data_IF_321921079735
#
_entry.id   IF_321921079735
#
_cell.length_a   1.000
_cell.length_b   1.000
_cell.length_c   1.000
_cell.angle_alpha   90.00
_cell.angle_beta   90.00
_cell.angle_gamma   90.00
#
_symmetry.space_group_name_H-M   'P 1'
#
loop_
_entity.id
_entity.type
_entity.pdbx_description
1 polymer ?
#
# COMPACT_ATOMS: atom_id res chain seq x y z
N UNK A 1 9.63 9.92 -24.86
CA UNK A 1 10.45 9.18 -24.87
C UNK A 1 10.56 8.36 -26.02
N UNK A 2 11.03 8.80 -27.17
CA UNK A 2 11.04 7.69 -29.14
C UNK A 2 11.84 6.70 -29.07
N UNK A 3 12.80 6.76 -28.17
CA UNK A 3 14.26 6.46 -28.05
C UNK A 3 14.25 4.91 -27.40
N UNK A 4 12.67 4.67 -27.32
CA UNK A 4 12.61 3.01 -26.55
C UNK A 4 11.67 2.55 -27.32
N UNK A 5 11.34 1.16 -27.19
CA UNK A 5 10.62 0.51 -28.35
C UNK A 5 9.53 0.07 -27.17
N UNK A 6 8.55 0.88 -27.02
CA UNK A 6 7.28 0.67 -25.75
C UNK A 6 6.28 -0.63 -26.62
N UNK A 7 6.49 -0.66 -27.64
CA UNK A 7 5.63 -1.42 -28.32
C UNK A 7 6.28 -2.94 -28.09
N UNK A 8 7.29 -3.20 -27.88
CA UNK A 8 8.02 -4.57 -27.69
C UNK A 8 8.12 -4.21 -26.68
N UNK A 9 8.19 -3.49 -25.58
CA UNK A 9 8.32 -3.82 -24.33
C UNK A 9 6.26 -4.39 -23.82
N UNK A 10 5.44 -2.95 -23.87
CA UNK A 10 4.34 -3.24 -24.08
C UNK A 10 3.85 -5.27 -24.31
N UNK A 11 4.18 -5.53 -25.63
CA UNK A 11 3.71 -7.13 -26.04
C UNK A 11 4.31 -8.08 -25.43
N UNK A 12 5.78 -7.98 -24.86
CA UNK A 12 5.98 -8.47 -23.89
C UNK A 12 5.66 -8.97 -22.90
N UNK A 13 5.11 -7.69 -22.17
CA UNK A 13 4.53 -7.68 -20.86
C UNK A 13 2.92 -8.48 -21.22
N UNK A 14 2.44 -8.48 -22.49
CA UNK A 14 1.33 -8.43 -22.63
C UNK A 14 0.34 -7.53 -22.43
N UNK A 15 0.37 -6.40 -22.41
CA UNK A 15 -0.44 -5.10 -22.66
C UNK A 15 -0.51 -4.50 -23.51
N UNK A 16 -1.91 -3.85 -23.44
CA UNK A 16 -2.61 -2.84 -24.39
C UNK A 16 -2.87 -1.33 -23.78
N UNK A 17 -1.96 -1.20 -23.32
CA UNK A 17 -2.12 0.38 -22.73
C UNK A 17 -1.70 1.51 -23.98
N UNK A 18 -3.08 2.42 -24.52
CA UNK A 18 -2.71 3.43 -25.15
C UNK A 18 -1.94 4.89 -24.74
N UNK A 19 -1.78 5.24 -23.49
CA UNK A 19 -1.33 6.10 -23.23
C UNK A 19 -0.52 5.77 -21.59
N UNK A 20 0.38 6.04 -21.16
CA UNK A 20 1.25 5.60 -20.28
C UNK A 20 1.38 6.71 -19.72
N UNK A 21 1.64 7.01 -18.31
CA UNK A 21 1.85 7.63 -17.34
C UNK A 21 3.13 7.97 -17.11
N UNK A 22 4.20 8.58 -16.71
CA UNK A 22 5.56 8.46 -16.57
C UNK A 22 5.95 9.29 -15.38
N UNK A 23 5.19 8.89 -14.35
CA UNK A 23 5.59 9.59 -12.85
C UNK A 23 6.71 10.09 -12.41
N UNK A 24 8.50 9.77 -12.90
CA UNK A 24 9.21 10.71 -13.15
C UNK A 24 10.01 10.66 -14.30
N UNK A 25 9.77 11.73 -14.76
CA UNK A 25 10.16 12.13 -16.21
C UNK A 25 11.56 12.17 -16.93
N UNK A 26 12.73 12.52 -15.63
CA UNK A 26 13.93 12.82 -16.06
C UNK A 26 14.66 11.08 -15.43
N UNK A 27 14.64 10.59 -14.66
CA UNK A 27 15.13 9.10 -14.29
C UNK A 27 14.92 8.31 -15.69
N UNK A 28 13.18 8.54 -15.96
CA UNK A 28 12.84 7.36 -17.12
C UNK A 28 13.61 8.12 -18.52
N UNK A 29 13.72 8.76 -18.78
CA UNK A 29 15.17 9.21 -19.72
C UNK A 29 16.02 8.83 -19.94
N UNK A 30 16.77 9.06 -18.68
CA UNK A 30 18.31 8.75 -18.23
C UNK A 30 18.41 7.14 -18.18
N UNK A 31 17.45 6.25 -18.00
CA UNK A 31 17.68 4.55 -18.19
C UNK A 31 17.25 4.54 -19.68
N UNK A 32 16.64 4.91 -20.32
CA UNK A 32 16.52 4.89 -21.85
C UNK A 32 17.23 5.29 -22.13
N UNK A 33 18.28 6.11 -21.93
CA UNK A 33 19.95 6.06 -22.25
C UNK A 33 20.70 5.10 -21.94
N UNK A 34 20.75 4.33 -20.70
CA UNK A 34 21.39 3.54 -20.17
C UNK A 34 20.91 2.17 -20.85
N UNK A 35 20.02 1.73 -21.04
CA UNK A 35 19.43 0.94 -22.07
C UNK A 35 19.90 0.59 -23.23
N UNK A 36 20.09 2.14 -23.95
CA UNK A 36 20.36 1.59 -25.42
C UNK A 36 22.02 1.84 -25.83
N UNK A 37 22.93 2.36 -24.59
CA UNK A 37 24.30 2.04 -24.49
C UNK A 37 24.81 1.35 -24.33
N UNK A 38 24.35 0.31 -23.25
CA UNK A 38 24.93 -0.61 -22.24
C UNK A 38 25.29 -1.95 -22.98
N UNK A 39 26.11 -2.30 -23.55
CA UNK A 39 26.11 -4.32 -24.11
C UNK A 39 25.32 -5.10 -23.93
N UNK A 40 24.86 -5.81 -24.79
CA UNK A 40 23.73 -7.01 -24.11
C UNK A 40 24.31 -7.77 -23.29
N UNK A 41 25.42 -8.00 -23.21
CA UNK A 41 26.21 -9.01 -22.52
C UNK A 41 26.50 -8.28 -20.83
N UNK A 42 26.26 -7.40 -20.75
CA UNK A 42 26.28 -6.54 -19.32
C UNK A 42 24.73 -6.58 -19.05
N UNK A 43 23.86 -6.04 -19.59
CA UNK A 43 22.64 -6.42 -19.13
C UNK A 43 22.08 -7.92 -19.02
N UNK A 44 22.52 -9.22 -19.57
CA UNK A 44 22.40 -10.63 -19.20
C UNK A 44 22.96 -10.67 -18.23
N UNK A 45 24.60 -10.34 -17.73
CA UNK A 45 25.34 -10.34 -16.21
C UNK A 45 24.12 -9.36 -15.16
N UNK A 46 23.77 -8.60 -15.68
CA UNK A 46 23.04 -7.35 -14.61
C UNK A 46 21.39 -8.53 -13.95
N UNK A 47 20.74 -8.96 -14.96
CA UNK A 47 19.56 -9.36 -15.32
C UNK A 47 19.61 -10.73 -14.22
N UNK A 48 21.25 -11.79 -15.06
CA UNK A 48 21.14 -13.06 -14.09
C UNK A 48 21.42 -13.12 -12.60
N UNK A 49 22.20 -11.94 -12.18
CA UNK A 49 22.72 -11.67 -10.83
C UNK A 49 21.55 -11.46 -10.39
N UNK A 50 20.50 -10.66 -10.77
CA UNK A 50 19.15 -10.06 -10.05
C UNK A 50 18.48 -11.40 -10.62
N UNK A 51 18.13 -11.98 -10.89
CA UNK A 51 17.11 -13.16 -10.96
C UNK A 51 17.72 -14.07 -10.29
N UNK A 52 18.79 -14.33 -9.79
CA UNK A 52 19.09 -15.36 -8.78
C UNK A 52 19.04 -14.69 -7.36
N UNK A 53 19.51 -13.48 -7.26
CA UNK A 53 19.34 -12.79 -5.96
C UNK A 53 18.08 -12.35 -5.64
N UNK A 54 16.57 -11.91 -6.39
CA UNK A 54 15.55 -12.07 -6.26
C UNK A 54 14.70 -12.88 -6.23
N UNK A 55 15.40 -13.93 -6.18
CA UNK A 55 14.48 -15.70 -5.94
C UNK A 55 15.23 -16.68 -5.15
N UNK A 56 16.50 -15.93 -4.28
CA UNK A 56 17.49 -16.69 -3.36
C UNK A 56 16.57 -16.85 -1.96
N UNK A 57 15.39 -16.87 -1.56
CA UNK A 57 14.50 -17.38 -0.70
C UNK A 57 13.76 -18.42 -0.99
N UNK A 58 14.21 -19.42 -2.12
CA UNK A 58 13.05 -20.02 -2.59
C UNK A 58 14.46 -21.15 -3.13
N UNK A 59 15.70 -20.31 -3.14
CA UNK A 59 16.67 -21.45 -3.79
C UNK A 59 17.34 -22.94 -2.80
N UNK A 60 18.42 -23.08 -2.75
CA UNK A 60 19.19 -24.25 -1.84
C UNK A 60 19.41 -23.42 -0.72
N UNK A 61 20.05 -24.00 0.27
CA UNK A 61 20.65 -22.79 1.64
C UNK A 61 21.66 -21.88 1.27
N UNK A 62 22.40 -22.65 0.55
CA UNK A 62 24.03 -22.02 -0.16
C UNK A 62 23.65 -20.73 -0.66
N UNK A 63 22.72 -20.60 -1.39
CA UNK A 63 22.33 -19.44 -2.23
C UNK A 63 21.24 -18.21 -1.31
N UNK A 64 20.49 -18.86 -0.55
CA UNK A 64 19.46 -18.24 0.07
C UNK A 64 20.65 -17.51 1.72
N UNK A 65 21.65 -17.93 2.35
CA UNK A 65 22.24 -17.74 3.33
C UNK A 65 23.87 -16.61 2.41
N UNK A 66 23.87 -16.71 1.37
CA UNK A 66 24.82 -15.89 0.49
C UNK A 66 24.07 -14.45 0.43
N UNK A 67 22.62 -14.53 0.03
CA UNK A 67 21.98 -13.08 -0.37
C UNK A 67 21.98 -12.76 1.41
N UNK A 68 21.54 -13.66 2.55
CA UNK A 68 21.13 -13.28 3.62
C UNK A 68 21.96 -12.27 4.41
N UNK A 69 23.50 -12.92 4.43
CA UNK A 69 24.53 -12.38 4.66
C UNK A 69 24.78 -11.28 4.25
N UNK A 70 24.62 -10.63 3.23
CA UNK A 70 24.22 -9.28 2.72
C UNK A 70 23.56 -8.35 3.32
N UNK A 71 22.49 -8.82 2.53
CA UNK A 71 21.18 -8.06 2.97
C UNK A 71 20.30 -7.93 4.18
N UNK A 72 20.26 -9.40 4.99
CA UNK A 72 20.34 -9.24 5.94
C UNK A 72 21.22 -8.89 7.20
N UNK A 73 22.24 -9.30 7.17
CA UNK A 73 23.18 -9.26 8.14
C UNK A 73 23.82 -7.85 7.77
N UNK A 74 24.83 -7.57 6.31
CA UNK A 74 25.70 -6.29 6.52
C UNK A 74 24.42 -5.23 6.38
N UNK A 75 23.86 -5.23 5.89
CA UNK A 75 22.76 -3.92 5.48
C UNK A 75 21.86 -3.99 6.43
N UNK A 76 21.08 -4.69 6.68
CA UNK A 76 20.11 -4.67 7.86
C UNK A 76 20.62 -5.00 9.73
N UNK A 77 21.70 -5.38 9.78
CA UNK A 77 21.91 -6.29 10.94
C UNK A 77 21.33 -7.18 11.92
N UNK A 78 20.98 -7.86 11.12
CA UNK A 78 20.15 -9.40 11.49
C UNK A 78 21.83 -10.18 11.82
N UNK A 79 21.14 -11.13 12.83
CA UNK A 79 22.00 -12.04 13.41
C UNK A 79 22.02 -13.40 12.66
N UNK A 80 20.69 -13.68 12.93
CA UNK A 80 20.11 -14.96 12.19
C UNK A 80 19.17 -14.91 10.86
N UNK A 81 18.79 -16.07 10.27
CA UNK A 81 17.68 -15.57 9.19
C UNK A 81 16.26 -16.03 10.02
N UNK A 82 15.13 -15.41 9.28
CA UNK A 82 14.10 -16.26 10.32
C UNK A 82 13.75 -17.51 10.06
N UNK A 83 12.87 -17.88 10.90
CA UNK A 83 12.81 -19.63 11.11
C UNK A 83 11.95 -19.61 9.51
N UNK A 84 12.19 -21.08 9.18
CA UNK A 84 11.36 -21.52 7.88
C UNK A 84 10.12 -21.07 7.43
N UNK A 85 9.46 -21.40 8.66
CA UNK A 85 7.65 -21.61 8.51
C UNK A 85 7.59 -20.04 8.20
N UNK A 86 7.57 -19.01 9.08
CA UNK A 86 7.79 -17.81 8.52
C UNK A 86 8.03 -16.61 7.89
N UNK A 87 9.15 -17.26 7.00
CA UNK A 87 9.44 -17.42 5.38
C UNK A 87 8.55 -17.85 4.60
N UNK A 88 7.96 -18.83 4.94
CA UNK A 88 7.05 -19.72 3.96
C UNK A 88 5.73 -18.72 3.96
N UNK A 89 5.29 -18.53 5.42
CA UNK A 89 3.99 -17.74 5.35
C UNK A 89 4.10 -16.22 5.13
N UNK A 90 5.00 -15.44 5.24
CA UNK A 90 5.57 -14.17 4.32
C UNK A 90 5.45 -13.92 3.15
N UNK A 91 5.63 -15.00 1.98
CA UNK A 91 5.62 -15.66 0.45
C UNK A 91 4.10 -15.44 0.00
N UNK A 92 2.99 -16.53 0.91
CA UNK A 92 2.20 -16.60 1.11
C UNK A 92 1.55 -15.31 1.32
N UNK A 93 1.41 -14.51 2.16
CA UNK A 93 0.61 -13.83 2.29
C UNK A 93 0.44 -12.42 1.86
N UNK A 94 1.41 -12.16 0.65
CA UNK A 94 0.66 -10.70 -0.47
C UNK A 94 -0.46 -10.96 -1.13
N UNK A 95 -1.06 -9.76 -1.49
CA UNK A 95 -2.41 -9.31 -2.00
C UNK A 95 -2.06 -9.91 -4.00
N UNK A 96 -0.95 -10.29 -3.93
CA UNK A 96 -0.57 -10.82 -5.61
C UNK A 96 -0.17 -12.68 -4.97
N UNK A 97 -0.36 -13.01 -4.19
CA UNK A 97 -0.09 -14.21 -3.79
C UNK A 97 -1.55 -15.27 -3.18
N UNK A 98 -1.80 -16.15 -1.98
CA UNK A 98 -2.33 -16.42 -1.42
C UNK A 98 -3.19 -15.91 -0.62
N UNK A 99 -2.39 -14.91 -0.14
CA UNK A 99 -2.68 -13.70 0.88
C UNK A 99 -4.65 -13.50 1.34
N UNK A 100 -5.47 -13.36 0.29
CA UNK A 100 -7.04 -13.53 0.47
C UNK A 100 -7.65 -15.06 0.73
N UNK A 101 -7.09 -15.89 0.03
CA UNK A 101 -7.52 -17.23 0.82
C UNK A 101 -7.22 -17.38 2.43
N UNK A 102 -5.35 -16.99 2.63
CA UNK A 102 -5.31 -16.93 3.95
C UNK A 102 -6.16 -15.81 4.95
N UNK A 103 -6.71 -14.78 4.26
CA UNK A 103 -7.21 -13.94 4.93
C UNK A 103 -8.86 -14.04 5.15
N UNK A 104 -9.61 -14.81 4.15
CA UNK A 104 -10.86 -15.67 4.65
C UNK A 104 -10.95 -16.36 5.61
N UNK A 105 -9.86 -17.58 5.72
CA UNK A 105 -9.92 -18.54 6.75
C UNK A 105 -9.48 -17.68 8.08
N UNK A 106 -8.79 -16.51 8.00
CA UNK A 106 -8.45 -15.70 9.89
C UNK A 106 -9.80 -15.30 9.82
N UNK A 107 -10.54 -14.67 9.14
CA UNK A 107 -11.62 -13.66 9.56
C UNK A 107 -12.50 -14.80 9.83
N UNK A 108 -12.80 -15.71 9.38
CA UNK A 108 -13.29 -17.17 9.63
C UNK A 108 -13.52 -17.80 11.30
N UNK A 109 -12.24 -17.07 11.48
CA UNK A 109 -11.29 -17.85 12.93
C UNK A 109 -11.46 -16.90 14.00
N UNK A 110 -11.14 -16.00 13.48
CA UNK A 110 -10.60 -14.74 14.33
C UNK A 110 -11.32 -13.32 14.64
N UNK A 111 -12.20 -12.95 13.43
CA UNK A 111 -12.95 -11.67 13.53
C UNK A 111 -14.09 -11.72 13.81
N UNK A 112 -14.24 -11.08 14.67
CA UNK A 112 -16.00 -11.25 14.86
C UNK A 112 -16.59 -10.22 14.40
N UNK A 113 -17.83 -10.42 13.79
CA UNK A 113 -18.52 -9.80 13.29
C UNK A 113 -19.14 -7.88 14.38
N UNK A 114 -19.20 -7.99 15.49
CA UNK A 114 -19.48 -7.04 16.20
C UNK A 114 -18.12 -5.95 16.54
N UNK A 115 -16.57 -6.63 15.88
CA UNK A 115 -15.97 -5.35 15.93
C UNK A 115 -15.96 -5.04 15.01
N UNK A 116 -16.24 -5.14 13.37
CA UNK A 116 -16.88 -4.78 12.68
C UNK A 116 -17.69 -3.00 12.74
N UNK A 117 -19.13 -3.96 13.41
CA UNK A 117 -20.01 -2.34 13.51
C UNK A 117 -19.04 -1.54 14.69
N UNK A 118 -18.09 -1.70 15.63
CA UNK A 118 -17.62 -0.96 16.72
C UNK A 118 -17.02 0.01 15.82
N UNK A 119 -16.24 -0.58 15.04
CA UNK A 119 -15.13 0.17 14.42
C UNK A 119 -15.68 1.67 13.45
N UNK A 120 -16.84 0.65 12.78
CA UNK A 120 -17.84 1.80 12.00
C UNK A 120 -18.06 3.07 12.91
N UNK A 121 -18.73 2.42 14.41
CA UNK A 121 -19.20 3.76 15.14
C UNK A 121 -17.63 4.65 15.44
N UNK A 122 -16.86 3.98 15.39
CA UNK A 122 -16.00 5.41 15.87
C UNK A 122 -14.82 6.15 14.82
N UNK A 123 -14.91 5.03 13.18
CA UNK A 123 -15.05 6.07 12.21
C UNK A 123 -15.82 7.45 12.40
N UNK A 124 -16.78 7.14 12.50
CA UNK A 124 -18.07 8.03 12.31
C UNK A 124 -17.86 9.24 13.71
N UNK A 125 -17.69 8.64 14.64
CA UNK A 125 -17.18 9.55 15.35
C UNK A 125 -16.02 10.62 15.35
N UNK A 126 -14.77 9.69 14.77
CA UNK A 126 -13.40 10.64 14.50
C UNK A 126 -13.89 11.64 12.82
N UNK A 127 -14.90 11.03 12.43
CA UNK A 127 -15.38 12.11 11.08
C UNK A 127 -16.15 13.18 11.53
N UNK A 128 -16.64 13.54 12.68
CA UNK A 128 -17.57 14.40 13.25
C UNK A 128 -16.81 15.10 13.88
N UNK A 129 -15.60 15.03 14.25
CA UNK A 129 -14.82 15.23 15.26
C UNK A 129 -13.74 16.48 14.06
N UNK A 130 -13.32 15.38 12.99
CA UNK A 130 -12.36 16.03 12.22
C UNK A 130 -12.91 17.44 11.58
N UNK A 131 -14.36 16.99 11.43
CA UNK A 131 -15.17 18.02 10.54
C UNK A 131 -15.61 19.22 11.58
N UNK A 132 -15.48 19.02 12.71
CA UNK A 132 -15.28 20.51 13.97
C UNK A 132 -14.34 20.98 13.57
N UNK A 133 -13.20 20.27 14.27
CA UNK A 133 -11.82 20.61 13.85
C UNK A 133 -11.62 21.64 12.67
N UNK A 134 -12.25 21.51 11.40
CA UNK A 134 -12.22 21.91 10.02
C UNK A 134 -12.63 23.07 10.50
N UNK A 135 -14.17 22.97 10.78
CA UNK A 135 -14.70 24.60 11.22
C UNK A 135 -14.02 25.22 12.06
N UNK A 136 -13.06 24.79 12.93
CA UNK A 136 -12.62 25.67 13.97
C UNK A 136 -11.30 26.38 13.43
N UNK A 137 -11.10 25.58 11.82
CA UNK A 137 -9.51 26.21 11.40
C UNK A 137 -9.70 27.54 11.29
N UNK A 138 -8.75 28.91 11.76
CA UNK A 138 -8.59 30.38 11.51
C UNK A 138 -7.72 30.82 10.63
N UNK A 139 -6.75 30.19 10.03
CA UNK A 139 -5.90 29.72 8.77
C UNK A 139 -6.32 29.39 7.76
N UNK A 140 -7.54 29.03 7.16
CA UNK A 140 -8.20 28.46 6.09
C UNK A 140 -9.79 29.41 6.57
N UNK A 141 -9.84 29.40 5.03
CA UNK A 141 -10.64 29.99 4.46
C UNK A 141 -12.21 29.26 4.17
N UNK A 142 -13.61 29.84 4.30
CA UNK A 142 -14.89 29.36 4.66
C UNK A 142 -15.24 28.33 2.95
N UNK A 143 -14.35 28.56 1.97
CA UNK A 143 -14.15 27.91 0.26
C UNK A 143 -13.83 26.81 0.62
N UNK A 144 -12.41 26.56 0.75
CA UNK A 144 -11.65 25.50 1.10
C UNK A 144 -11.92 24.73 2.23
N UNK A 145 -12.75 25.66 3.89
CA UNK A 145 -13.17 24.66 4.18
C UNK A 145 -14.85 23.73 3.91
N UNK A 146 -15.41 24.78 2.97
CA UNK A 146 -16.47 23.63 2.36
C UNK A 146 -15.91 22.27 1.63
N UNK A 147 -14.84 22.85 0.92
CA UNK A 147 -14.61 21.71 0.41
C UNK A 147 -13.18 20.50 0.60
N UNK A 148 -13.10 20.83 1.88
CA UNK A 148 -12.10 19.90 2.58
C UNK A 148 -13.13 19.62 3.72
N UNK A 149 -14.47 19.92 3.67
CA UNK A 149 -15.96 18.96 4.55
C UNK A 149 -16.36 18.18 3.32
N UNK A 150 -16.48 18.42 2.43
CA UNK A 150 -17.15 17.69 0.93
C UNK A 150 -16.23 16.69 0.79
N UNK A 151 -14.88 16.64 0.47
CA UNK A 151 -13.48 15.60 0.98
C UNK A 151 -14.01 14.32 2.47
N UNK A 152 -14.02 14.88 3.37
CA UNK A 152 -14.17 14.20 4.55
C UNK A 152 -15.74 13.72 4.46
N UNK A 153 -16.66 14.05 4.07
CA UNK A 153 -18.13 13.30 4.11
C UNK A 153 -17.90 12.19 3.22
N UNK A 154 -17.19 12.18 2.03
CA UNK A 154 -16.50 11.32 1.05
C UNK A 154 -15.59 10.40 1.02
N UNK A 155 -15.15 10.37 2.48
CA UNK A 155 -14.07 9.23 2.64
C UNK A 155 -14.97 8.00 3.02
N UNK A 156 -14.81 6.97 2.16
CA UNK A 156 -15.02 5.43 2.28
C UNK A 156 -14.11 4.46 3.10
N UNK A 157 -15.03 4.17 4.08
CA UNK A 157 -14.25 2.96 5.33
C UNK A 157 -14.41 1.89 5.21
N UNK A 158 -12.88 0.93 4.44
CA UNK A 158 -13.48 -0.50 4.41
C UNK A 158 -12.57 -0.99 5.88
N UNK A 159 -13.47 -2.10 6.51
CA UNK A 159 -13.38 -2.73 7.87
C UNK A 159 -13.70 -3.90 7.56
N UNK A 160 -12.26 -4.66 8.43
CA UNK A 160 -11.82 -6.03 8.06
C UNK A 160 -11.33 -6.51 7.35
N UNK A 161 -12.36 -7.04 6.03
CA UNK A 161 -11.99 -7.51 4.91
C UNK A 161 -13.02 -7.22 3.70
N UNK A 162 -12.68 -7.96 2.37
CA UNK A 162 -13.45 -7.40 1.61
C UNK A 162 -14.73 -8.09 1.02
N UNK A 163 -15.67 -7.72 0.80
CA UNK A 163 -16.90 -7.95 0.79
C UNK A 163 -17.23 -9.21 -0.37
N UNK A 164 -16.20 -8.64 -1.59
CA UNK A 164 -15.75 -9.75 -2.53
C UNK A 164 -14.47 -10.33 -2.57
N UNK A 165 -14.43 -11.92 -2.23
CA UNK A 165 -13.27 -12.56 -2.64
C UNK A 165 -12.67 -12.63 -3.91
N UNK A 166 -11.47 -12.80 -4.25
CA UNK A 166 -10.48 -13.00 -5.48
C UNK A 166 -10.78 -14.65 -5.90
N UNK A 167 -11.15 -15.16 -7.07
CA UNK A 167 -11.28 -16.53 -7.24
C UNK A 167 -9.75 -16.75 -7.34
N UNK A 168 -9.06 -17.88 -7.16
CA UNK A 168 -8.24 -18.76 -7.56
C UNK A 168 -8.65 -19.83 -8.95
N UNK A 169 -9.30 -19.67 -9.25
CA UNK A 169 -9.56 -20.51 -10.47
C UNK A 169 -8.72 -20.94 -11.19
N UNK A 170 -8.09 -21.62 -11.80
CA UNK A 170 -6.92 -21.80 -12.81
C UNK A 170 -5.75 -21.48 -11.90
N UNK A 171 -5.34 -21.37 -10.66
CA UNK A 171 -4.28 -21.64 -10.02
C UNK A 171 -3.81 -22.45 -10.31
N UNK A 172 -2.80 -23.63 -10.11
CA UNK A 172 -1.84 -24.74 -10.07
C UNK A 172 -1.18 -24.50 -9.23
N UNK A 173 -1.07 -25.30 -7.73
CA UNK A 173 -0.09 -25.21 -7.23
C UNK A 173 0.29 -26.81 -6.96
N UNK A 174 1.47 -27.65 -6.26
CA UNK A 174 1.50 -28.69 -5.64
C UNK A 174 2.40 -29.08 -4.49
N UNK A 175 2.48 -29.90 -3.89
CA UNK A 175 3.53 -30.04 -2.82
C UNK A 175 4.99 -30.74 -2.83
N UNK A 176 5.21 -30.52 -4.74
CA UNK A 176 6.12 -30.86 -5.02
C UNK A 176 7.50 -30.20 -5.61
N UNK A 177 6.92 -28.74 -6.01
CA UNK A 177 7.59 -27.73 -7.14
C UNK A 177 7.77 -26.57 -6.64
N UNK A 178 8.03 -26.37 -4.60
CA UNK A 178 8.14 -24.87 -4.67
C UNK A 178 8.25 -23.75 -6.15
N UNK A 179 9.06 -23.87 -6.89
CA UNK A 179 9.72 -22.99 -7.70
C UNK A 179 8.76 -22.68 -8.73
N UNK A 180 8.14 -23.76 -9.32
CA UNK A 180 6.95 -23.68 -10.05
C UNK A 180 5.56 -23.06 -9.72
N UNK A 181 5.67 -23.36 -8.43
CA UNK A 181 4.13 -22.86 -7.68
C UNK A 181 4.41 -21.21 -7.70
N UNK A 182 5.53 -20.58 -7.39
CA UNK A 182 5.90 -19.61 -7.52
C UNK A 182 5.65 -18.87 -8.99
N UNK A 183 6.35 -19.41 -10.18
CA UNK A 183 6.01 -19.05 -11.22
C UNK A 183 4.81 -19.12 -11.63
N UNK A 184 3.34 -19.99 -11.04
CA UNK A 184 2.00 -20.14 -11.60
C UNK A 184 1.58 -19.25 -10.51
N UNK A 185 2.04 -18.54 -9.59
CA UNK A 185 1.18 -17.65 -8.89
C UNK A 185 1.18 -16.24 -9.55
N UNK A 186 2.65 -16.10 -10.20
CA UNK A 186 3.25 -14.87 -10.62
C UNK A 186 2.40 -14.57 -11.84
N UNK A 187 2.57 -15.44 -12.90
CA UNK A 187 1.73 -15.71 -13.96
C UNK A 187 0.09 -15.60 -14.25
N UNK A 188 -0.43 -16.26 -13.16
CA UNK A 188 -1.67 -15.82 -12.56
C UNK A 188 -2.05 -14.55 -11.91
N UNK A 189 -1.14 -13.96 -11.66
CA UNK A 189 -1.76 -12.73 -10.94
C UNK A 189 -0.78 -11.58 -12.01
N UNK A 190 -0.12 -12.16 -12.81
CA UNK A 190 0.01 -11.13 -14.33
C UNK A 190 -1.04 -11.57 -15.05
N UNK A 191 -1.62 -12.43 -15.42
CA UNK A 191 -2.29 -12.60 -16.29
C UNK A 191 -4.00 -11.61 -16.00
N UNK A 192 -4.32 -11.77 -14.70
CA UNK A 192 -5.25 -11.06 -14.16
C UNK A 192 -5.04 -9.39 -13.97
N UNK A 193 -3.82 -8.87 -14.01
CA UNK A 193 -3.76 -7.44 -14.04
C UNK A 193 -3.80 -7.08 -15.97
N UNK A 194 -2.91 -8.04 -16.40
CA UNK A 194 -3.63 -7.60 -17.94
C UNK A 194 -5.47 -7.23 -18.64
N UNK A 195 -5.64 -8.58 -18.24
CA UNK A 195 -7.07 -8.56 -17.78
C UNK A 195 -7.54 -7.43 -17.85
N UNK A 196 -7.66 -6.91 -16.20
CA UNK A 196 -8.00 -5.66 -15.80
C UNK A 196 -7.55 -4.46 -16.39
N UNK A 197 -6.38 -4.27 -16.98
CA UNK A 197 -5.90 -2.98 -17.21
C UNK A 197 -6.79 -2.07 -18.20
N UNK A 198 -7.83 -2.63 -19.16
CA UNK A 198 -8.54 -1.72 -19.97
C UNK A 198 -10.26 -1.82 -19.21
N UNK A 199 -10.33 -2.48 -18.55
CA UNK A 199 -11.24 -2.52 -17.35
C UNK A 199 -11.46 -1.03 -16.65
N UNK A 200 -12.46 -0.46 -16.38
CA UNK A 200 -13.07 0.24 -14.93
C UNK A 200 -12.03 -0.53 -13.57
N UNK A 201 -11.28 0.64 -12.96
CA UNK A 201 -11.20 0.27 -11.69
C UNK A 201 -11.91 0.00 -10.87
N UNK A 202 -11.77 -1.23 -10.22
CA UNK A 202 -11.82 -1.87 -9.37
C UNK A 202 -12.14 -0.97 -7.95
N UNK A 203 -12.84 -0.13 -7.55
CA UNK A 203 -13.11 0.41 -6.07
C UNK A 203 -13.29 -0.02 -5.00
N UNK A 204 -13.73 -1.48 -5.18
CA UNK A 204 -13.77 -2.15 -3.90
C UNK A 204 -12.33 -3.46 -3.70
N UNK A 205 -11.56 -3.69 -4.56
CA UNK A 205 -10.21 -3.86 -4.34
C UNK A 205 -9.36 -3.55 -3.21
N UNK A 206 -8.75 -4.62 -2.02
CA UNK A 206 -7.84 -4.62 -1.23
C UNK A 206 -6.76 -3.70 -1.36
N UNK A 207 -6.12 -2.96 -0.71
CA UNK A 207 -4.05 -2.75 -0.84
C UNK A 207 -3.98 -3.75 0.45
N UNK A 208 -4.81 -4.29 0.87
CA UNK A 208 -3.92 -4.75 1.76
C UNK A 208 -4.86 -6.09 2.36
N UNK A 209 -4.03 -7.49 2.64
CA UNK A 209 -5.14 -8.93 2.86
C UNK A 209 -5.66 -8.42 4.69
N UNK A 210 -6.41 -9.12 5.11
CA UNK A 210 -7.46 -9.16 6.02
C UNK A 210 -5.89 -9.45 7.51
N UNK A 211 -5.40 -10.06 7.28
CA UNK A 211 -4.18 -10.62 8.26
C UNK A 211 -2.95 -9.97 8.51
N UNK A 212 -3.01 -8.90 7.99
CA UNK A 212 -1.95 -7.74 7.84
C UNK A 212 -2.30 -6.78 9.09
N UNK A 213 -1.78 -7.24 9.76
CA UNK A 213 -1.71 -6.05 11.16
C UNK A 213 -0.97 -4.02 10.73
N UNK A 214 -2.02 -3.51 9.50
CA UNK A 214 -1.75 -2.43 9.45
C UNK A 214 -2.99 -1.56 8.98
N UNK A 215 -2.87 -0.41 8.67
CA UNK A 215 -3.95 0.14 7.61
C UNK A 215 -3.34 1.57 6.69
N UNK A 216 -4.13 1.69 6.06
CA UNK A 216 -4.02 2.76 4.79
C UNK A 216 -4.94 3.90 4.54
N UNK A 217 -4.61 4.87 4.13
CA UNK A 217 -4.95 5.78 3.10
C UNK A 217 -4.84 5.36 1.58
N UNK A 218 -5.92 5.84 0.90
CA UNK A 218 -6.00 5.69 -1.00
C UNK A 218 -6.49 6.81 -1.22
N UNK A 219 -5.75 7.96 -1.66
CA UNK A 219 -6.21 9.30 -2.50
C UNK A 219 -7.07 9.20 -3.90
N UNK A 220 -6.66 7.92 -4.69
CA UNK A 220 -7.58 7.66 -5.54
C UNK A 220 -8.91 7.47 -5.52
N UNK A 221 -9.14 6.63 -4.25
CA UNK A 221 -10.71 6.28 -4.08
C UNK A 221 -11.22 6.87 -2.67
N UNK A 222 -10.58 7.65 -2.13
CA UNK A 222 -10.53 8.78 -0.79
C UNK A 222 -11.08 7.94 0.34
N UNK A 223 -10.15 6.19 0.27
CA UNK A 223 -10.72 5.05 0.84
C UNK A 223 -9.78 5.31 2.08
N UNK A 224 -10.19 4.96 3.55
CA UNK A 224 -9.35 4.47 4.60
C UNK A 224 -9.40 3.12 4.85
N UNK A 225 -8.58 2.19 5.16
CA UNK A 225 -8.61 0.53 5.07
C UNK A 225 -8.09 0.10 6.64
N UNK A 226 -9.12 -0.73 7.28
CA UNK A 226 -8.59 -0.97 8.62
C UNK A 226 -8.79 -2.61 8.15
N UNK A 227 -7.54 -3.47 7.76
CA UNK A 227 -7.42 -5.32 7.73
C UNK A 227 -8.18 -5.55 9.18
N UNK A 228 -8.57 -6.92 9.22
CA UNK A 228 -9.38 -7.72 10.27
C UNK A 228 -8.15 -7.81 11.51
N UNK A 229 -6.64 -7.97 11.20
CA UNK A 229 -5.79 -8.05 12.40
C UNK A 229 -5.37 -7.04 12.91
N UNK A 230 -5.47 -6.16 12.30
CA UNK A 230 -4.92 -4.31 13.01
C UNK A 230 -6.15 -4.15 14.42
N UNK A 231 -8.10 -4.12 14.03
CA UNK A 231 -8.67 -5.00 15.20
C UNK A 231 -8.53 -5.82 16.09
N UNK A 232 -7.41 -5.94 16.83
CA UNK A 232 -6.99 -6.88 17.92
C UNK A 232 -6.33 -5.87 19.11
N UNK A 233 -5.86 -6.60 20.05
CA UNK A 233 -5.15 -5.52 21.55
C UNK A 233 -3.71 -5.41 20.49
N UNK A 234 -2.76 -4.40 20.90
CA UNK A 234 -3.44 -3.62 21.54
C UNK A 234 -4.29 -2.15 21.43
N UNK A 235 -4.10 -2.27 20.06
CA UNK A 235 -5.28 -1.13 19.14
C UNK A 235 -6.77 -1.45 19.54
N UNK A 236 -7.53 -2.50 19.34
CA UNK A 236 -8.68 -2.33 19.92
C UNK A 236 -9.29 -3.73 20.27
N UNK A 237 -9.84 -3.34 21.83
CA UNK A 237 -10.39 -4.76 22.14
C UNK A 237 -11.91 -3.79 22.89
N UNK A 238 -13.24 -4.71 22.16
CA UNK A 238 -14.70 -5.06 22.17
C UNK A 238 -15.07 -4.40 23.95
N UNK A 239 -14.15 -4.96 24.77
CA UNK A 239 -14.85 -5.39 26.23
C UNK A 239 -13.84 -4.00 26.90
N UNK A 240 -12.97 -3.60 26.40
CA UNK A 240 -11.98 -2.46 27.09
C UNK A 240 -12.95 -1.21 27.11
N UNK A 241 -12.42 -0.40 28.07
CA UNK A 241 -13.01 0.92 28.12
C UNK A 241 -12.80 1.97 27.02
N UNK A 242 -13.45 2.50 26.28
CA UNK A 242 -13.30 3.00 25.05
C UNK A 242 -12.52 4.32 24.79
N UNK A 243 -11.98 4.85 26.16
CA UNK A 243 -10.37 5.75 25.92
C UNK A 243 -9.28 4.87 25.61
N UNK A 244 -9.33 3.49 25.69
CA UNK A 244 -8.06 2.81 25.00
C UNK A 244 -8.39 2.74 23.94
N UNK A 245 -9.72 2.12 23.34
CA UNK A 245 -9.63 1.91 21.60
C UNK A 245 -9.62 3.46 21.39
N UNK A 246 -10.27 4.60 21.68
CA UNK A 246 -9.81 5.83 20.93
C UNK A 246 -8.13 6.56 20.90
N UNK A 247 -7.72 6.52 22.11
CA UNK A 247 -5.95 6.66 22.09
C UNK A 247 -5.32 5.38 21.35
N UNK A 248 -5.86 4.27 20.66
CA UNK A 248 -4.90 3.54 20.26
C UNK A 248 -5.87 3.43 18.65
N UNK A 249 -6.83 2.37 18.20
CA UNK A 249 -7.50 2.34 17.15
C UNK A 249 -7.86 4.03 16.75
N UNK A 250 -8.37 4.58 17.88
CA UNK A 250 -9.15 6.10 17.27
C UNK A 250 -7.89 6.67 16.61
N UNK A 251 -6.68 6.47 17.19
CA UNK A 251 -5.32 7.65 16.53
C UNK A 251 -5.11 7.01 15.17
N UNK A 252 -5.42 5.91 15.03
CA UNK A 252 -5.22 5.42 14.23
C UNK A 252 -6.06 5.35 12.47
N UNK A 253 -7.37 5.43 13.00
CA UNK A 253 -8.36 6.25 12.39
C UNK A 253 -7.90 7.49 11.57
N UNK A 254 -7.89 8.25 12.93
CA UNK A 254 -7.32 10.00 12.78
C UNK A 254 -6.38 10.49 11.94
N UNK A 255 -5.00 9.47 12.17
CA UNK A 255 -3.91 9.41 11.25
C UNK A 255 -4.79 8.67 9.43
N UNK A 256 -4.99 8.00 9.39
CA UNK A 256 -5.72 7.75 7.93
C UNK A 256 -6.46 8.54 7.62
N UNK A 257 -6.93 9.43 8.45
CA UNK A 257 -7.94 10.00 8.01
C UNK A 257 -7.48 11.60 7.53
N UNK A 258 -6.48 12.01 8.35
CA UNK A 258 -5.21 12.79 8.35
C UNK A 258 -4.30 12.84 6.80
N UNK A 259 -3.81 11.43 6.35
CA UNK A 259 -3.90 11.12 5.03
C UNK A 259 -4.55 11.82 4.26
N UNK A 260 -6.14 12.22 4.24
CA UNK A 260 -6.50 12.70 2.97
C UNK A 260 -6.47 14.41 3.08
N UNK A 261 -5.38 14.58 4.06
CA UNK A 261 -5.39 16.17 4.09
C UNK A 261 -3.76 16.88 4.53
N UNK A 262 -2.85 15.43 3.91
CA UNK A 262 -1.56 15.44 4.26
C UNK A 262 -1.00 16.42 2.87
N UNK A 263 0.34 16.50 3.07
CA UNK A 263 0.75 17.50 1.45
C UNK A 263 0.76 16.68 0.01
N UNK A 264 0.23 15.31 0.29
CA UNK A 264 0.00 14.99 -0.71
C UNK A 264 -1.14 14.52 -0.97
N UNK A 265 -2.47 14.02 0.01
CA UNK A 265 -3.49 13.41 0.14
C UNK A 265 -4.16 15.09 -0.44
N UNK A 266 -4.03 16.59 0.35
CA UNK A 266 -4.57 17.45 0.08
C UNK A 266 -4.71 17.73 -1.52
N UNK A 267 -4.18 17.33 -2.49
CA UNK A 267 -3.87 17.47 -3.76
C UNK A 267 -4.97 16.84 -4.55
N UNK A 268 -6.02 16.11 -4.01
CA UNK A 268 -6.61 15.15 -4.82
C UNK A 268 -8.43 15.61 -3.57
N UNK A 269 -9.13 16.07 -4.73
CA UNK A 269 -10.70 16.32 -3.99
C UNK A 269 -11.12 15.05 -3.61
N UNK A 270 -12.35 15.14 -3.40
CA UNK A 270 -13.39 14.37 -2.44
C UNK A 270 -13.56 13.14 -3.45
N UNK A 271 -13.44 12.82 -4.86
CA UNK A 271 -13.41 12.29 -5.71
C UNK A 271 -12.06 11.35 -6.28
N UNK A 272 -11.30 11.83 -5.50
CA UNK A 272 -9.72 11.29 -6.10
C UNK A 272 -8.82 11.70 -6.66
N UNK A 273 -9.77 12.70 -7.35
CA UNK A 273 -9.16 13.63 -8.51
C UNK A 273 -8.06 14.64 -8.22
N UNK A 274 -6.83 14.48 -8.94
CA UNK A 274 -5.58 15.64 -8.26
C UNK A 274 -6.04 16.65 -8.92
N UNK A 275 -6.87 17.39 -8.07
CA UNK A 275 -6.77 19.07 -8.81
C UNK A 275 -6.61 20.04 -7.60
N UNK A 276 -6.45 21.14 -7.60
CA UNK A 276 -6.40 22.19 -7.05
C UNK A 276 -7.59 22.70 -6.60
N UNK A 277 -7.88 22.74 -5.36
CA UNK A 277 -9.95 22.79 -4.73
C UNK A 277 -8.99 23.94 -3.64
N UNK A 278 -8.05 24.17 -3.73
CA UNK A 278 -7.94 25.27 -2.22
C UNK A 278 -7.48 26.85 -3.08
N UNK A 279 -7.62 27.93 -2.22
CA UNK A 279 -7.57 28.97 -2.57
C UNK A 279 -5.74 29.57 -2.32
N UNK A 280 -5.19 30.13 -3.16
CA UNK A 280 -3.72 30.54 -3.03
C UNK A 280 -3.58 30.75 -1.44
N UNK A 281 -3.85 31.43 -1.04
CA UNK A 281 -3.89 31.85 0.38
C UNK A 281 -3.84 30.92 1.00
N UNK A 282 -5.01 30.01 1.49
CA UNK A 282 -4.83 28.72 2.35
C UNK A 282 -3.69 27.42 2.13
N UNK A 283 -3.58 27.28 0.57
CA UNK A 283 -2.46 26.82 0.42
C UNK A 283 -1.47 27.05 0.75
N UNK A 284 -0.69 28.37 0.96
CA UNK A 284 0.65 29.34 1.51
C UNK A 284 0.48 29.00 3.09
N UNK A 285 -0.65 29.00 3.69
CA UNK A 285 -1.00 28.79 4.80
C UNK A 285 -0.90 27.55 5.32
N UNK A 286 -1.14 26.60 4.58
CA UNK A 286 -1.03 24.77 4.67
C UNK A 286 0.31 24.34 4.71
N UNK A 287 0.90 25.21 3.52
CA UNK A 287 2.69 24.84 3.62
C UNK A 287 3.36 25.74 4.56
N UNK A 288 3.12 26.93 5.29
CA UNK A 288 4.10 27.26 6.29
C UNK A 288 3.74 26.62 7.44
N UNK A 289 2.69 25.47 7.91
CA UNK A 289 2.59 25.07 8.78
C UNK A 289 2.90 23.58 8.54
N UNK A 290 3.14 22.73 7.52
CA UNK A 290 3.81 21.65 7.05
C UNK A 290 5.20 22.12 7.23
N UNK A 291 5.87 23.12 6.90
CA UNK A 291 6.77 23.31 6.94
C UNK A 291 7.62 23.44 8.14
N UNK A 292 6.74 23.84 9.60
CA UNK A 292 6.91 23.71 11.19
C UNK A 292 7.15 22.72 11.50
N UNK A 293 6.56 21.46 10.96
CA UNK A 293 6.39 20.34 11.18
C UNK A 293 7.75 19.38 11.07
N UNK A 294 8.03 20.06 9.69
CA UNK A 294 9.41 19.06 8.73
C UNK A 294 10.91 19.70 9.77
N UNK A 295 10.89 20.51 10.17
CA UNK A 295 11.23 22.05 10.83
C UNK A 295 11.79 21.21 12.66
N UNK A 296 10.60 20.73 12.96
CA UNK A 296 10.90 20.25 14.00
C UNK A 296 11.07 18.55 14.06
N UNK A 297 10.85 17.79 13.30
CA UNK A 297 11.43 16.77 13.09
C UNK A 297 13.17 16.34 12.37
N UNK A 298 13.29 17.56 11.86
CA UNK A 298 14.78 17.50 11.27
C UNK A 298 15.79 17.93 12.07
N UNK A 299 14.96 18.09 13.33
CA UNK A 299 15.99 18.23 14.36
C UNK A 299 16.00 17.17 15.61
N UNK A 300 15.35 15.78 15.06
CA UNK A 300 15.43 14.49 15.92
C UNK A 300 16.59 13.96 15.26
N UNK A 301 17.50 12.97 16.56
CA UNK A 301 18.39 12.38 16.06
C UNK A 301 18.18 10.76 16.80
N UNK A 302 18.35 9.75 16.31
CA UNK A 302 18.57 8.52 17.19
C UNK A 302 19.06 8.86 18.45
N UNK A 303 18.97 8.62 19.82
CA UNK A 303 19.39 8.16 20.99
C UNK A 303 20.68 7.28 20.78
N UNK A 304 21.58 8.21 20.99
CA UNK A 304 23.00 7.20 20.88
C UNK A 304 22.87 6.20 22.15
#
# INVERSE_FOLDING_TARGET
YPDFDWNAWLDAMGFKAPELNISQPQPVKDVIEIINDTPLDDWKTYLTYHTISNNASMLSDDIYLANFDFYGKTLSGQQEPRPRWKRALSAMSGTTSLGFAIGKSYVDRFFPESSKTQMAELVENLRAALGERIDGLDWMGEETKVNAKAKLAAFNPKIGYPDEWISYEGLEITDQDLLTNERNISKFFHAKQVEDELEPTNRERWGMTPQRVNAYYNSSFNEIVFPAAILQPPFFDPNADPAVNYGAIGAVIGHEMGHGFDDQGSKSDAKGIQQNWWTDEDRAAFEAKADMLAAQYSAYEPIE
#
